data_IF_121717495551
#
_entry.id   IF_121717495551
#
_cell.length_a   1.000
_cell.length_b   1.000
_cell.length_c   1.000
_cell.angle_alpha   90.00
_cell.angle_beta   90.00
_cell.angle_gamma   90.00
#
_symmetry.space_group_name_H-M   'P 1'
#
loop_
_entity.id
_entity.type
_entity.pdbx_description
1 polymer ?
#
# COMPACT_ATOMS: atom_id res chain seq x y z
N UNK A 1 -18.78 -3.72 44.87
CA UNK A 1 -18.27 -3.66 44.18
C UNK A 1 -18.24 -2.63 43.76
N UNK A 2 -17.15 -1.95 42.87
CA UNK A 2 -17.19 -0.49 42.19
C UNK A 2 -17.81 -0.43 41.11
N UNK A 3 -18.87 0.40 41.10
CA UNK A 3 -19.94 0.76 39.66
C UNK A 3 -18.87 1.49 38.66
N UNK A 4 -17.55 1.01 38.41
CA UNK A 4 -17.08 1.47 37.55
C UNK A 4 -17.24 1.36 36.12
N UNK A 5 -16.78 2.51 34.87
CA UNK A 5 -17.28 2.27 33.67
C UNK A 5 -16.72 0.94 33.26
N UNK A 6 -15.17 1.13 33.85
CA UNK A 6 -15.04 -0.12 33.68
C UNK A 6 -14.81 -1.26 33.79
N UNK A 7 -15.64 -1.71 34.68
CA UNK A 7 -16.22 -3.05 35.12
C UNK A 7 -17.67 -3.34 34.25
N UNK A 8 -18.36 -2.07 34.26
CA UNK A 8 -19.20 -2.19 32.97
C UNK A 8 -19.09 -2.49 31.38
N UNK A 9 -17.89 -2.04 31.14
CA UNK A 9 -17.26 -2.55 30.02
C UNK A 9 -17.30 -3.59 29.91
N UNK A 10 -16.06 -3.87 31.08
CA UNK A 10 -15.65 -5.70 30.49
C UNK A 10 -16.70 -6.21 30.64
N UNK A 11 -17.86 -6.51 31.53
CA UNK A 11 -19.25 -7.50 31.36
C UNK A 11 -19.69 -7.29 30.34
N UNK A 12 -19.41 -6.10 29.27
CA UNK A 12 -20.28 -6.17 27.63
C UNK A 12 -19.54 -6.55 27.08
N UNK A 13 -17.70 -6.75 26.49
CA UNK A 13 -16.81 -6.96 26.19
C UNK A 13 -16.95 -8.74 25.98
N UNK A 14 -17.07 -9.38 27.81
CA UNK A 14 -17.73 -10.72 28.21
C UNK A 14 -19.05 -11.31 27.09
N UNK A 15 -20.15 -10.32 27.19
CA UNK A 15 -21.19 -10.75 27.08
C UNK A 15 -21.64 -10.68 25.37
N UNK A 16 -20.33 -10.04 24.59
CA UNK A 16 -20.39 -10.21 22.90
C UNK A 16 -19.82 -11.77 22.46
N UNK A 17 -18.91 -12.88 23.51
CA UNK A 17 -18.53 -13.49 23.20
C UNK A 17 -17.40 -13.78 22.13
N UNK A 18 -17.04 -12.96 22.23
CA UNK A 18 -15.92 -13.07 20.79
C UNK A 18 -14.29 -13.60 20.90
N UNK A 19 -14.14 -13.92 22.21
CA UNK A 19 -13.41 -15.15 22.73
C UNK A 19 -13.94 -16.20 23.76
N UNK A 20 -13.26 -17.25 23.47
CA UNK A 20 -13.94 -18.27 24.22
C UNK A 20 -13.81 -18.44 25.59
N UNK A 21 -12.92 -17.43 26.14
CA UNK A 21 -12.17 -17.32 27.66
C UNK A 21 -13.06 -15.49 28.08
N UNK A 22 -13.70 -16.07 29.66
CA UNK A 22 -13.59 -14.62 29.91
C UNK A 22 -12.56 -13.83 29.98
N UNK A 23 -12.64 -12.67 29.65
CA UNK A 23 -11.54 -11.19 29.94
C UNK A 23 -11.65 -10.75 31.75
N UNK A 24 -10.79 -11.60 32.11
CA UNK A 24 -10.87 -10.76 33.54
C UNK A 24 -10.18 -9.26 33.81
N UNK A 25 -9.58 -8.46 33.04
CA UNK A 25 -9.05 -7.55 33.05
C UNK A 25 -9.00 -6.63 31.15
N UNK A 26 -9.57 -5.53 31.25
CA UNK A 26 -9.11 -5.11 29.92
C UNK A 26 -7.51 -4.79 29.56
N UNK A 27 -6.86 -4.91 30.18
CA UNK A 27 -5.36 -5.01 30.02
C UNK A 27 -5.24 -5.98 28.83
N UNK A 28 -5.70 -7.21 29.35
CA UNK A 28 -5.59 -8.21 28.15
C UNK A 28 -5.85 -7.54 26.35
N UNK A 29 -6.54 -6.23 26.53
CA UNK A 29 -6.26 -5.46 25.35
C UNK A 29 -5.05 -5.20 24.51
N UNK A 30 -4.18 -5.04 25.79
CA UNK A 30 -2.50 -4.97 24.68
C UNK A 30 -2.41 -5.62 24.23
N UNK A 31 -2.54 -7.28 24.74
CA UNK A 31 -1.92 -8.61 24.24
C UNK A 31 -2.60 -9.13 22.99
N UNK A 32 -3.46 -8.15 22.25
CA UNK A 32 -4.43 -8.60 20.90
C UNK A 32 -5.38 -9.93 20.83
N UNK A 33 -5.47 -10.19 22.15
CA UNK A 33 -6.44 -11.48 22.32
C UNK A 33 -8.08 -10.72 22.18
N UNK A 34 -8.45 -9.95 22.61
CA UNK A 34 -9.40 -8.54 22.62
C UNK A 34 -9.88 -8.19 21.27
N UNK A 35 -9.09 -7.19 21.14
CA UNK A 35 -8.98 -6.47 20.46
C UNK A 35 -8.96 -6.41 18.87
N UNK A 36 -8.49 -7.85 18.44
CA UNK A 36 -8.50 -8.25 17.43
C UNK A 36 -9.49 -8.93 17.04
N UNK A 37 -10.40 -9.67 17.77
CA UNK A 37 -11.48 -10.22 17.55
C UNK A 37 -12.95 -8.92 17.31
N UNK A 38 -12.92 -7.68 18.46
CA UNK A 38 -13.29 -7.08 18.56
C UNK A 38 -13.54 -5.79 16.81
N UNK A 39 -12.31 -5.98 16.41
CA UNK A 39 -11.92 -5.15 15.35
C UNK A 39 -12.28 -5.93 13.99
N UNK A 40 -11.74 -7.32 14.26
CA UNK A 40 -12.28 -8.28 13.19
C UNK A 40 -14.40 -8.04 12.77
N UNK A 41 -14.79 -8.11 14.01
CA UNK A 41 -16.41 -8.09 13.81
C UNK A 41 -16.44 -6.81 13.18
N UNK A 42 -15.56 -5.57 13.04
CA UNK A 42 -16.22 -4.24 12.23
C UNK A 42 -15.74 -4.22 10.90
N UNK A 43 -14.82 -4.74 10.43
CA UNK A 43 -14.20 -4.82 9.35
C UNK A 43 -14.17 -5.89 8.40
N UNK A 44 -14.36 -7.08 8.90
CA UNK A 44 -14.54 -8.36 8.23
C UNK A 44 -13.76 -9.38 7.84
N UNK A 45 -12.78 -8.55 8.36
CA UNK A 45 -11.34 -8.77 8.41
C UNK A 45 -10.79 -9.60 9.57
N UNK A 46 -9.92 -10.60 9.11
CA UNK A 46 -9.15 -11.42 10.26
C UNK A 46 -8.05 -10.80 10.51
N UNK A 47 -7.47 -9.91 12.21
CA UNK A 47 -6.49 -9.70 12.62
C UNK A 47 -5.91 -10.41 13.44
N UNK A 48 -4.07 -10.68 13.10
CA UNK A 48 -3.69 -11.69 14.08
C UNK A 48 -2.02 -10.31 14.71
N UNK A 49 -2.62 -9.40 14.47
CA UNK A 49 -1.38 -8.52 14.64
C UNK A 49 -2.02 -7.96 16.09
N UNK A 50 -0.31 -7.32 16.61
CA UNK A 50 -0.10 -7.05 18.19
C UNK A 50 -1.23 -5.85 18.32
N UNK A 51 -1.27 -5.37 19.69
CA UNK A 51 -1.99 -3.73 19.65
C UNK A 51 -0.81 -2.83 19.33
N UNK A 52 0.06 -2.89 19.36
CA UNK A 52 1.13 -2.00 18.21
C UNK A 52 0.54 -1.34 17.14
N UNK A 53 0.38 -2.47 16.13
CA UNK A 53 0.46 -2.62 14.86
C UNK A 53 -0.75 -2.23 14.63
N UNK A 54 -1.86 -2.83 15.37
CA UNK A 54 -3.49 -1.55 15.29
C UNK A 54 -3.85 -0.70 15.95
N UNK A 55 -2.58 0.29 16.50
CA UNK A 55 -2.47 1.55 16.45
C UNK A 55 -3.56 2.87 15.00
N UNK A 56 -2.54 2.02 14.04
CA UNK A 56 -2.86 3.30 13.07
C UNK A 56 -4.23 3.09 12.80
N UNK A 57 -4.82 1.68 12.54
CA UNK A 57 -5.86 1.66 12.13
C UNK A 57 -7.27 1.76 13.17
N UNK A 58 -6.75 1.83 14.17
CA UNK A 58 -8.08 1.93 15.52
C UNK A 58 -7.65 3.92 15.03
N UNK A 59 -6.68 4.73 15.12
CA UNK A 59 -6.90 6.00 14.76
C UNK A 59 -7.47 6.34 13.67
N UNK A 60 -7.19 5.18 12.55
CA UNK A 60 -8.09 5.45 11.14
C UNK A 60 -9.78 5.60 11.88
N UNK A 61 -9.79 4.79 12.75
CA UNK A 61 -11.22 3.92 12.87
C UNK A 61 -11.75 5.07 13.57
N UNK A 62 -11.50 5.69 14.38
CA UNK A 62 -11.84 6.59 15.88
C UNK A 62 -12.00 8.04 15.00
N UNK A 63 -11.32 8.86 13.79
CA UNK A 63 -11.31 9.49 13.21
C UNK A 63 -12.51 9.24 12.68
N UNK A 64 -12.92 8.31 11.61
CA UNK A 64 -13.80 7.91 10.75
C UNK A 64 -15.24 8.50 11.12
N UNK A 65 -15.60 8.07 12.72
CA UNK A 65 -16.60 8.10 13.50
C UNK A 65 -17.05 9.33 14.53
N UNK A 66 -15.72 9.64 15.14
CA UNK A 66 -15.09 10.80 15.61
C UNK A 66 -14.50 11.97 15.20
N UNK A 67 -15.02 13.43 15.02
CA UNK A 67 -14.46 14.81 14.81
C UNK A 67 -13.03 14.95 16.09
N UNK A 68 -13.24 14.34 17.38
CA UNK A 68 -12.46 14.97 18.41
C UNK A 68 -10.72 14.70 17.85
N UNK A 69 -10.20 15.77 18.13
CA UNK A 69 -8.52 15.36 17.94
C UNK A 69 -7.97 14.68 18.95
N UNK A 70 -6.99 13.54 19.38
CA UNK A 70 -6.61 12.69 20.39
C UNK A 70 -7.48 12.37 21.73
N UNK A 71 -8.77 11.84 21.16
CA UNK A 71 -9.66 11.52 22.08
C UNK A 71 -9.26 10.20 22.66
N UNK A 72 -8.05 9.29 22.62
CA UNK A 72 -7.04 8.34 23.35
C UNK A 72 -5.82 8.64 23.09
N UNK A 73 -4.88 8.41 24.54
CA UNK A 73 -3.64 8.36 24.17
C UNK A 73 -3.00 7.11 24.31
N UNK A 74 -2.70 6.85 22.77
CA UNK A 74 -2.59 5.56 22.49
C UNK A 74 -0.81 5.17 23.56
N UNK A 75 -0.27 6.38 23.38
CA UNK A 75 1.19 5.87 24.30
C UNK A 75 0.91 5.11 25.68
N UNK A 76 0.42 5.85 26.58
CA UNK A 76 -0.15 5.44 28.20
C UNK A 76 -0.86 4.27 27.66
N UNK A 77 -1.82 3.69 26.67
CA UNK A 77 -2.85 2.30 26.43
C UNK A 77 -1.65 1.61 26.19
N UNK A 78 -0.65 1.37 25.36
CA UNK A 78 0.34 0.58 25.31
C UNK A 78 1.11 0.00 26.28
N UNK A 79 1.08 0.95 27.47
CA UNK A 79 1.73 0.58 28.74
C UNK A 79 0.78 0.10 29.55
N UNK A 80 -0.62 -0.30 29.04
CA UNK A 80 -1.61 -0.67 29.83
C UNK A 80 -2.10 0.00 30.99
N UNK A 81 -2.61 1.29 30.41
CA UNK A 81 -3.45 2.24 31.72
C UNK A 81 -4.89 1.92 31.31
N UNK A 82 -5.26 1.47 32.33
CA UNK A 82 -6.80 1.26 32.62
C UNK A 82 -7.37 1.87 31.90
N UNK A 83 -7.42 3.61 31.94
CA UNK A 83 -8.12 4.31 31.83
C UNK A 83 -8.13 4.40 29.96
N UNK A 84 -7.47 4.82 29.99
CA UNK A 84 -6.92 5.39 27.84
C UNK A 84 -7.41 3.73 27.39
N UNK A 85 -7.64 2.63 27.85
CA UNK A 85 -7.89 0.78 27.51
C UNK A 85 -9.63 0.94 27.23
N UNK A 86 -10.06 1.78 28.77
CA UNK A 86 -11.78 1.56 28.84
C UNK A 86 -11.97 2.59 27.93
N UNK A 87 -11.40 3.99 27.65
CA UNK A 87 -11.83 5.26 26.57
C UNK A 87 -11.79 4.00 25.48
N UNK A 88 -11.10 3.14 25.01
CA UNK A 88 -11.09 2.90 23.55
C UNK A 88 -11.65 1.82 23.75
N UNK A 89 -11.86 0.81 24.85
CA UNK A 89 -13.18 0.04 24.29
C UNK A 89 -14.57 0.39 24.74
N UNK A 90 -15.01 1.46 25.25
CA UNK A 90 -16.48 2.85 24.99
C UNK A 90 -16.29 3.02 23.70
N UNK A 91 -15.21 3.56 22.60
CA UNK A 91 -15.60 3.91 21.71
C UNK A 91 -16.25 3.29 20.58
N UNK A 92 -15.12 1.95 20.92
CA UNK A 92 -15.21 0.68 20.01
C UNK A 92 -16.56 0.47 20.30
N UNK A 93 -17.20 -0.25 21.32
CA UNK A 93 -18.36 -0.47 21.79
C UNK A 93 -19.38 0.38 21.24
N UNK A 94 -19.04 1.93 21.31
CA UNK A 94 -20.08 2.86 20.39
C UNK A 94 -20.45 2.45 18.93
N UNK A 95 -19.10 1.98 18.36
CA UNK A 95 -18.78 1.97 16.84
C UNK A 95 -19.75 0.75 16.07
N UNK A 96 -19.81 -0.25 17.33
CA UNK A 96 -20.32 -1.85 17.51
C UNK A 96 -21.56 -1.94 17.22
N UNK A 97 -22.17 -0.83 18.36
CA UNK A 97 -23.57 -0.70 18.65
C UNK A 97 -24.19 -0.12 17.20
N UNK A 98 -23.57 0.90 16.80
CA UNK A 98 -24.04 1.78 15.70
C UNK A 98 -23.93 1.21 14.36
N UNK A 99 -22.55 0.54 13.85
CA UNK A 99 -22.40 -0.47 12.59
C UNK A 99 -23.25 -1.96 12.49
N UNK A 100 -23.16 -2.31 13.70
CA UNK A 100 -23.33 -4.23 13.71
C UNK A 100 -24.75 -4.26 14.28
N UNK A 101 -25.84 -4.52 13.47
CA UNK A 101 -27.34 -4.72 14.43
C UNK A 101 -27.60 -5.72 14.89
N UNK A 102 -26.57 -6.98 15.00
CA UNK A 102 -26.25 -8.27 15.54
C UNK A 102 -25.73 -7.71 16.96
N UNK A 103 -24.77 -7.54 17.38
CA UNK A 103 -24.16 -7.08 18.39
C UNK A 103 -24.69 -5.98 18.86
N UNK A 104 -25.28 -4.85 18.54
CA UNK A 104 -26.20 -4.31 19.60
C UNK A 104 -27.37 -4.87 20.11
N UNK A 105 -28.02 -5.56 19.47
CA UNK A 105 -29.01 -6.18 20.63
C UNK A 105 -28.61 -7.85 21.48
N UNK A 106 -27.32 -7.47 21.15
CA UNK A 106 -26.54 -8.45 22.28
C UNK A 106 -26.32 -7.83 23.44
N UNK A 107 -25.38 -6.90 23.18
CA UNK A 107 -25.28 -5.40 24.54
C UNK A 107 -26.36 -4.95 25.03
N UNK A 108 -27.25 -4.53 24.21
CA UNK A 108 -28.33 -3.93 24.70
C UNK A 108 -29.51 -4.12 25.08
N UNK A 109 -30.14 -5.63 24.77
CA UNK A 109 -31.01 -6.66 25.65
C UNK A 109 -30.28 -7.97 25.88
N UNK A 110 -29.13 -7.85 26.12
CA UNK A 110 -28.57 -9.26 26.41
C UNK A 110 -29.11 -9.82 27.69
N UNK A 111 -29.41 -11.08 27.29
CA UNK A 111 -30.08 -12.07 28.01
C UNK A 111 -28.62 -12.15 29.39
N UNK A 112 -27.53 -12.28 28.93
CA UNK A 112 -26.24 -12.35 29.61
C UNK A 112 -26.30 -10.91 30.60
N UNK A 113 -26.16 -10.01 30.41
CA UNK A 113 -26.05 -8.85 31.58
C UNK A 113 -27.38 -8.73 32.20
N UNK A 114 -27.14 -8.41 33.71
CA UNK A 114 -28.34 -7.64 34.69
C UNK A 114 -29.31 -6.48 33.92
N UNK A 115 -29.96 -6.10 34.10
CA UNK A 115 -31.18 -4.96 34.02
C UNK A 115 -30.49 -3.76 34.54
N UNK A 116 -29.44 -3.68 35.49
CA UNK A 116 -28.78 -2.92 36.04
C UNK A 116 -27.36 -2.12 34.70
N UNK A 117 -26.67 -3.20 34.74
CA UNK A 117 -25.39 -2.84 33.77
C UNK A 117 -26.19 -3.01 32.56
N UNK A 118 -27.13 -3.36 31.75
CA UNK A 118 -28.00 -2.76 30.55
C UNK A 118 -28.12 -1.10 30.43
N UNK A 119 -28.39 -0.86 32.27
CA UNK A 119 -29.12 0.51 31.65
C UNK A 119 -27.95 1.23 32.58
N UNK A 120 -26.72 0.94 32.62
CA UNK A 120 -25.59 1.59 32.63
C UNK A 120 -24.39 1.71 31.41
N UNK A 121 -25.05 0.62 30.63
CA UNK A 121 -24.39 0.47 29.55
C UNK A 121 -25.18 1.73 28.36
N UNK A 122 -26.40 1.38 28.11
CA UNK A 122 -26.93 2.71 27.50
C UNK A 122 -26.77 3.85 27.73
N UNK A 123 -27.06 4.03 29.44
CA UNK A 123 -26.24 5.56 29.59
C UNK A 123 -24.72 6.03 29.07
N UNK A 124 -23.97 5.22 28.82
CA UNK A 124 -22.56 5.55 28.34
C UNK A 124 -22.80 5.86 27.19
N UNK A 125 -23.18 4.91 26.35
CA UNK A 125 -23.21 5.16 25.03
C UNK A 125 -24.01 6.22 24.85
N UNK A 126 -25.38 6.49 25.06
CA UNK A 126 -25.70 7.72 25.10
C UNK A 126 -25.13 9.11 25.44
N UNK A 127 -24.52 9.11 26.67
CA UNK A 127 -23.55 9.77 26.91
C UNK A 127 -22.27 10.35 26.04
N UNK A 128 -22.08 9.62 24.81
CA UNK A 128 -20.75 9.43 23.83
C UNK A 128 -21.87 9.97 22.91
N UNK A 129 -22.78 9.16 22.57
CA UNK A 129 -23.69 10.11 21.12
C UNK A 129 -23.81 11.21 21.23
N UNK A 130 -24.69 11.97 22.62
CA UNK A 130 -25.52 12.68 22.42
C UNK A 130 -24.05 14.45 22.52
N UNK A 131 -22.43 14.06 23.02
CA UNK A 131 -22.00 14.61 22.45
C UNK A 131 -21.36 15.01 21.15
N UNK A 132 -21.45 13.62 20.32
CA UNK A 132 -21.12 13.95 19.40
C UNK A 132 -19.83 14.48 18.69
N UNK A 133 -19.68 15.60 17.88
CA UNK A 133 -18.56 16.72 17.65
C UNK A 133 -17.99 17.53 18.81
N UNK A 134 -18.89 17.47 19.82
CA UNK A 134 -17.97 18.28 21.11
C UNK A 134 -17.42 16.73 21.78
N UNK A 135 -17.37 15.46 21.45
CA UNK A 135 -16.76 14.28 22.39
C UNK A 135 -15.28 15.08 22.49
N UNK A 136 -14.65 15.06 23.76
CA UNK A 136 -13.32 15.61 24.13
C UNK A 136 -12.75 14.02 24.73
N UNK A 137 -11.10 14.15 25.12
CA UNK A 137 -10.51 13.40 26.17
C UNK A 137 -11.14 13.65 27.34
N UNK A 138 -11.03 14.83 27.62
CA UNK A 138 -11.68 15.38 29.48
C UNK A 138 -12.95 14.58 29.07
N UNK A 139 -13.77 14.94 28.34
CA UNK A 139 -15.56 14.75 28.94
C UNK A 139 -15.10 13.03 29.06
N UNK A 140 -14.52 12.10 28.20
CA UNK A 140 -14.13 10.35 28.15
C UNK A 140 -13.47 10.62 29.87
N UNK A 141 -12.90 11.08 29.99
CA UNK A 141 -12.08 10.78 31.41
C UNK A 141 -12.86 11.04 32.58
N UNK A 142 -14.07 12.37 32.58
CA UNK A 142 -15.02 12.14 33.65
C UNK A 142 -16.22 11.20 33.27
N UNK A 143 -16.19 10.66 32.10
CA UNK A 143 -17.06 9.83 31.79
C UNK A 143 -16.88 7.97 32.41
N UNK A 144 -15.23 7.75 32.36
CA UNK A 144 -15.16 6.46 32.99
C UNK A 144 -14.39 6.37 34.01
N UNK A 145 -14.17 7.84 34.91
CA UNK A 145 -14.08 8.03 36.27
C UNK A 145 -15.41 8.03 37.36
N UNK A 146 -16.69 8.38 36.39
CA UNK A 146 -17.95 8.48 37.42
C UNK A 146 -18.49 7.55 38.12
N UNK A 147 -18.54 7.19 39.13
CA UNK A 147 -19.39 6.29 39.74
C UNK A 147 -20.84 6.44 39.27
N UNK A 148 -21.44 4.82 38.49
CA UNK A 148 -22.68 4.63 37.97
C UNK A 148 -23.70 3.76 39.19
N UNK A 149 -24.12 4.92 40.31
CA UNK A 149 -24.69 4.23 41.12
C UNK A 149 -26.13 4.17 40.52
N UNK A 150 -26.81 3.34 40.94
CA UNK A 150 -28.47 2.84 40.71
C UNK A 150 -29.63 4.03 40.56
N UNK A 151 -29.22 5.11 41.95
CA UNK A 151 -29.67 6.24 42.19
C UNK A 151 -30.17 7.56 40.86
N UNK A 152 -29.27 7.42 39.99
CA UNK A 152 -29.64 8.41 38.98
C UNK A 152 -30.75 7.77 37.73
N UNK A 153 -30.98 6.18 37.82
CA UNK A 153 -31.96 6.22 36.85
C UNK A 153 -33.84 6.54 37.29
N UNK A 154 -34.01 6.78 38.42
CA UNK A 154 -35.45 7.20 39.00
C UNK A 154 -35.96 8.26 38.55
N UNK A 155 -35.40 9.44 38.68
CA UNK A 155 -35.89 10.67 38.30
C UNK A 155 -36.70 11.09 37.09
N UNK A 156 -36.27 10.08 36.21
CA UNK A 156 -37.02 10.01 34.66
C UNK A 156 -38.33 9.71 34.37
N UNK A 157 -39.09 8.84 35.10
CA UNK A 157 -40.03 7.71 35.30
C UNK A 157 -41.45 8.21 36.56
N UNK A 158 -40.59 8.97 37.11
CA UNK A 158 -42.03 9.21 38.50
C UNK A 158 -43.02 10.10 38.80
N UNK A 159 -43.25 11.09 37.14
CA UNK A 159 -43.34 12.34 37.14
C UNK A 159 -45.56 11.64 36.78
N UNK A 160 -45.58 10.38 36.64
CA UNK A 160 -47.22 9.73 36.00
C UNK A 160 -47.61 8.72 36.79
N UNK A 161 -48.25 8.95 37.83
CA UNK A 161 -49.09 8.21 38.72
C UNK A 161 -49.86 8.87 40.20
N UNK A 162 -50.52 9.88 39.89
CA UNK A 162 -51.04 10.77 41.85
C UNK A 162 -51.97 11.62 41.28
N UNK A 163 -52.70 11.06 40.58
CA UNK A 163 -54.28 11.80 40.87
C UNK A 163 -55.96 10.44 41.41
N UNK A 164 -56.26 10.83 42.14
CA UNK A 164 -57.47 10.15 42.81
C UNK A 164 -57.59 9.57 44.28
N UNK A 165 -58.17 10.37 45.32
CA UNK A 165 -58.83 9.46 46.54
C UNK A 165 -60.41 9.97 45.97
N UNK A 166 -61.30 9.66 46.73
CA UNK A 166 -62.76 9.94 47.07
C UNK A 166 -62.88 10.12 48.61
N UNK A 167 -63.70 11.06 49.37
CA UNK A 167 -64.07 11.14 50.68
C UNK A 167 -65.18 10.49 50.49
N UNK A 168 -65.10 10.18 52.05
CA UNK A 168 -66.62 8.92 52.72
C UNK A 168 -67.32 10.20 53.75
N UNK A 169 -68.65 9.98 53.34
CA UNK A 169 -69.54 10.70 54.39
C UNK A 169 -70.91 9.80 55.21
N UNK A 170 -70.76 9.44 56.48
CA UNK A 170 -71.68 8.98 57.07
C UNK A 170 -72.85 10.03 57.36
N UNK A 171 -73.88 9.51 57.96
CA UNK A 171 -74.82 10.28 59.11
C UNK A 171 -76.43 10.28 58.33
N UNK A 172 -77.30 10.29 59.41
CA UNK A 172 -78.19 9.07 60.38
C UNK A 172 -78.33 9.95 61.25
N UNK A 173 -80.21 10.21 60.89
CA UNK A 173 -80.61 10.03 62.44
C UNK A 173 -81.93 11.24 62.54
N UNK A 174 -83.22 10.33 62.72
CA UNK A 174 -84.12 10.67 63.71
C UNK A 174 -85.06 11.71 63.80
N UNK A 175 -86.12 11.50 63.84
CA UNK A 175 -87.57 11.65 64.61
C UNK A 175 -87.73 12.79 65.47
N UNK A 176 -89.16 12.96 65.63
CA UNK A 176 -89.79 13.82 66.52
C UNK A 176 -90.71 15.23 66.16
N UNK A 177 -92.01 14.84 66.87
CA UNK A 177 -93.40 15.89 66.36
C UNK A 177 -93.29 16.90 67.65
N UNK A 178 -93.74 18.30 66.71
CA UNK A 178 -94.52 19.78 67.16
C UNK A 178 -93.91 20.70 66.52
N UNK A 179 -94.98 21.76 66.31
CA UNK A 179 -95.29 23.08 66.06
C UNK A 179 -94.85 23.73 64.96
N UNK A 180 -96.34 23.84 64.81
CA UNK A 180 -96.34 24.77 62.96
C UNK A 180 -95.37 26.09 62.75
N UNK A 181 -95.37 26.78 64.09
CA UNK A 181 -94.38 27.52 63.93
C UNK A 181 -92.93 27.81 64.05
N UNK A 182 -92.32 26.80 65.04
CA UNK A 182 -91.17 26.04 64.82
C UNK A 182 -90.62 25.91 63.66
N UNK A 183 -91.66 25.13 62.94
CA UNK A 183 -91.16 24.41 61.26
C UNK A 183 -91.24 25.45 60.60
N UNK A 184 -92.00 26.76 60.77
CA UNK A 184 -91.83 27.85 59.79
C UNK A 184 -90.51 28.68 59.86
N UNK A 185 -90.12 29.03 61.33
CA UNK A 185 -88.96 29.43 61.49
C UNK A 185 -87.81 28.46 60.71
N UNK A 186 -87.34 27.48 61.28
CA UNK A 186 -86.49 26.71 60.54
C UNK A 186 -86.72 26.17 59.22
N UNK A 187 -87.56 26.38 58.22
CA UNK A 187 -87.87 26.39 57.45
C UNK A 187 -87.16 28.09 56.49
N UNK A 188 -87.13 28.79 57.03
CA UNK A 188 -87.05 30.31 56.88
C UNK A 188 -85.15 30.22 56.93
N UNK A 189 -85.00 29.71 58.25
CA UNK A 189 -83.49 29.28 58.39
C UNK A 189 -82.76 28.83 57.15
N UNK A 190 -83.43 27.39 57.06
CA UNK A 190 -82.70 26.48 56.04
C UNK A 190 -82.42 26.55 54.54
N UNK A 191 -83.32 28.27 54.07
CA UNK A 191 -83.52 28.83 53.02
C UNK A 191 -83.16 29.61 52.81
N UNK A 192 -82.28 30.47 54.20
CA UNK A 192 -81.38 31.37 54.32
C UNK A 192 -79.93 30.93 53.96
N UNK A 193 -79.89 29.57 54.86
CA UNK A 193 -78.53 29.09 54.36
C UNK A 193 -78.45 28.29 53.39
N UNK A 194 -79.12 28.06 52.29
CA UNK A 194 -79.31 27.15 51.19
C UNK A 194 -78.73 28.61 50.27
N UNK A 195 -79.60 29.57 50.31
CA UNK A 195 -79.05 31.09 49.91
C UNK A 195 -77.65 31.68 49.68
N UNK A 196 -77.11 31.41 51.14
CA UNK A 196 -75.87 31.71 51.21
C UNK A 196 -74.76 30.76 50.89
N UNK A 197 -75.26 29.46 51.25
CA UNK A 197 -74.32 28.15 49.74
C UNK A 197 -74.36 28.24 49.28
N UNK A 198 -75.44 28.79 48.42
CA UNK A 198 -75.57 29.48 46.38
C UNK A 198 -74.50 30.02 46.39
N UNK A 199 -74.39 31.51 47.10
CA UNK A 199 -73.70 32.64 46.67
C UNK A 199 -72.40 32.72 47.04
N UNK A 200 -71.91 31.70 48.03
CA UNK A 200 -70.58 31.15 47.85
C UNK A 200 -69.99 30.44 46.72
N UNK A 201 -70.36 29.33 46.22
CA UNK A 201 -70.50 28.35 45.50
C UNK A 201 -70.48 29.37 43.78
N UNK A 202 -71.36 30.29 43.93
CA UNK A 202 -71.20 31.53 42.61
C UNK A 202 -69.91 31.90 42.96
N UNK A 203 -69.34 32.85 43.97
CA UNK A 203 -68.33 33.04 44.15
C UNK A 203 -67.47 32.56 43.55
N UNK A 204 -67.17 31.62 44.35
CA UNK A 204 -65.95 30.02 43.72
C UNK A 204 -65.64 30.09 42.87
N UNK A 205 -67.10 30.08 41.83
CA UNK A 205 -67.29 29.77 40.26
C UNK A 205 -66.73 30.81 39.88
N UNK A 206 -66.97 31.98 40.17
CA UNK A 206 -66.46 33.28 39.19
C UNK A 206 -64.73 33.33 39.38
N UNK A 207 -64.38 33.08 40.85
CA UNK A 207 -63.23 33.09 41.37
C UNK A 207 -62.25 31.85 40.23
N UNK A 208 -62.94 30.49 40.37
CA UNK A 208 -62.23 29.70 39.24
C UNK A 208 -62.31 30.25 38.21
N UNK A 209 -63.30 30.51 37.26
CA UNK A 209 -63.44 31.03 35.72
C UNK A 209 -62.41 32.05 35.52
N UNK A 210 -61.99 32.99 36.57
CA UNK A 210 -61.34 34.04 36.24
C UNK A 210 -59.78 33.51 36.52
N UNK A 211 -59.17 32.52 36.86
CA UNK A 211 -58.44 31.75 37.18
C UNK A 211 -58.28 30.88 36.00
N UNK A 212 -58.94 30.23 35.52
CA UNK A 212 -58.58 29.19 33.98
C UNK A 212 -58.57 30.29 33.12
N UNK A 213 -59.37 31.50 32.72
CA UNK A 213 -58.63 32.98 32.27
C UNK A 213 -57.50 33.01 31.65
N UNK A 214 -56.87 33.66 33.03
CA UNK A 214 -55.61 33.58 33.21
C UNK A 214 -54.73 32.49 33.04
N UNK A 215 -55.02 31.33 33.05
CA UNK A 215 -54.06 30.37 32.56
C UNK A 215 -54.23 29.70 31.20
N UNK A 216 -55.27 30.59 30.90
CA UNK A 216 -55.62 29.90 29.06
C UNK A 216 -54.64 30.86 28.30
N UNK A 217 -55.08 32.54 28.93
CA UNK A 217 -53.67 33.68 27.95
C UNK A 217 -52.40 33.22 28.34
N UNK A 218 -51.77 32.84 29.41
CA UNK A 218 -50.61 32.29 29.56
C UNK A 218 -50.34 31.04 29.20
N UNK A 219 -50.80 30.09 28.50
CA UNK A 219 -50.68 29.28 27.63
C UNK A 219 -50.81 29.67 26.15
N UNK A 220 -51.77 30.59 25.73
CA UNK A 220 -51.96 31.00 24.37
C UNK A 220 -50.35 32.27 24.32
N UNK A 221 -49.94 32.87 25.23
CA UNK A 221 -48.65 33.31 25.39
C UNK A 221 -47.32 32.35 24.69
N UNK A 222 -47.61 31.09 25.53
CA UNK A 222 -46.49 30.66 25.23
C UNK A 222 -46.24 29.62 23.95
N UNK A 223 -47.55 29.52 23.39
CA UNK A 223 -47.79 28.94 22.02
C UNK A 223 -47.64 29.63 21.44
N UNK A 224 -47.43 30.92 20.97
CA UNK A 224 -47.31 32.05 20.35
C UNK A 224 -45.44 31.97 20.07
N UNK A 225 -45.10 31.61 21.86
CA UNK A 225 -43.82 31.86 21.75
C UNK A 225 -42.87 30.60 20.89
N UNK A 226 -43.55 29.53 21.22
CA UNK A 226 -43.15 28.48 20.37
C UNK A 226 -43.16 28.27 19.01
N UNK A 227 -44.62 28.71 18.28
CA UNK A 227 -44.43 29.07 16.75
C UNK A 227 -43.80 29.90 16.52
N UNK A 228 -43.47 31.32 16.76
CA UNK A 228 -42.26 31.77 16.89
C UNK A 228 -40.96 31.38 16.36
N UNK A 229 -40.85 30.23 17.85
CA UNK A 229 -39.68 29.66 17.55
C UNK A 229 -39.21 29.00 16.91
N UNK A 230 -40.27 27.84 16.18
CA UNK A 230 -40.82 26.69 15.19
C UNK A 230 -40.41 27.53 13.81
N UNK A 231 -40.99 28.54 13.47
CA UNK A 231 -40.51 29.62 12.47
C UNK A 231 -38.88 30.17 12.38
N UNK A 232 -38.34 30.04 13.26
CA UNK A 232 -36.92 30.85 13.27
C UNK A 232 -36.24 29.63 13.44
N UNK A 233 -36.40 28.42 13.31
CA UNK A 233 -35.66 27.10 13.43
C UNK A 233 -35.81 26.52 11.75
N UNK A 234 -37.27 26.75 11.12
CA UNK A 234 -36.93 26.12 9.59
C UNK A 234 -36.40 27.24 9.04
N UNK A 235 -36.36 28.51 9.08
CA UNK A 235 -35.50 29.20 8.51
C UNK A 235 -33.74 29.36 8.84
N UNK A 236 -33.60 28.67 9.62
CA UNK A 236 -32.13 28.25 10.09
C UNK A 236 -31.77 26.71 9.01
N UNK A 237 -32.73 26.23 9.56
CA UNK A 237 -32.69 25.36 8.95
C UNK A 237 -32.43 24.52 7.35
N UNK A 238 -33.58 25.75 6.51
CA UNK A 238 -33.40 25.60 5.34
C UNK A 238 -31.95 26.91 4.94
N UNK A 239 -31.45 27.81 5.55
CA UNK A 239 -30.40 28.45 5.08
C UNK A 239 -28.69 27.15 5.35
N UNK A 240 -29.26 26.72 6.50
CA UNK A 240 -28.00 25.12 6.21
C UNK A 240 -28.60 24.26 5.23
N UNK A 241 -29.43 24.13 4.54
CA UNK A 241 -29.92 22.81 3.44
C UNK A 241 -29.05 23.70 2.47
N UNK A 242 -29.34 24.99 2.05
CA UNK A 242 -28.60 26.05 0.93
C UNK A 242 -27.30 25.56 0.79
N UNK A 243 -26.61 25.81 2.20
CA UNK A 243 -25.23 25.75 2.34
C UNK A 243 -24.54 24.77 2.00
N UNK A 244 -25.25 23.55 2.28
CA UNK A 244 -25.03 22.32 2.34
C UNK A 244 -24.74 21.78 0.85
N UNK A 245 -25.99 22.07 0.03
CA UNK A 245 -26.25 21.71 -1.30
C UNK A 245 -24.68 22.84 -2.43
N UNK A 246 -24.63 24.18 -1.79
CA UNK A 246 -23.53 24.74 -2.44
C UNK A 246 -22.47 23.89 -2.26
N UNK A 247 -21.81 23.27 -1.21
CA UNK A 247 -20.96 23.31 -1.22
C UNK A 247 -20.75 21.45 -1.23
N UNK A 248 -21.71 21.09 -1.55
CA UNK A 248 -21.91 19.37 -2.32
C UNK A 248 -21.42 19.72 -4.05
N UNK A 249 -21.91 21.24 -4.22
CA UNK A 249 -21.73 21.70 -6.13
C UNK A 249 -19.88 21.64 -6.17
N UNK A 250 -19.69 22.35 -4.91
CA UNK A 250 -18.59 23.25 -5.23
C UNK A 250 -17.34 21.68 -5.15
N UNK A 251 -17.70 20.81 -3.99
CA UNK A 251 -17.48 19.11 -3.98
C UNK A 251 -17.09 18.30 -5.52
N UNK A 252 -18.16 18.55 -6.07
CA UNK A 252 -18.27 17.61 -7.40
C UNK A 252 -17.80 18.11 -8.06
N UNK A 253 -17.60 19.61 -8.35
CA UNK A 253 -16.75 20.31 -9.40
C UNK A 253 -15.06 20.09 -9.27
N UNK A 254 -15.10 20.16 -7.87
CA UNK A 254 -13.29 19.67 -7.61
C UNK A 254 -13.14 18.26 -8.09
N UNK A 255 -13.89 17.09 -7.59
CA UNK A 255 -13.77 16.25 -8.49
C UNK A 255 -13.96 15.61 -9.94
N UNK A 256 -14.68 16.82 -10.48
CA UNK A 256 -14.63 16.18 -12.06
C UNK A 256 -13.58 17.22 -12.41
N UNK A 257 -12.86 17.77 -12.09
CA UNK A 257 -11.67 18.62 -12.10
C UNK A 257 -10.62 17.73 -12.00
N UNK A 258 -10.34 17.57 -10.73
CA UNK A 258 -9.46 15.71 -10.16
C UNK A 258 -9.22 15.03 -11.76
N UNK A 259 -10.35 14.46 -12.14
CA UNK A 259 -10.51 13.43 -12.72
C UNK A 259 -10.30 13.58 -14.20
N UNK A 260 -10.25 14.69 -14.52
CA UNK A 260 -9.76 15.55 -15.77
C UNK A 260 -8.08 15.69 -15.60
N UNK A 261 -7.26 15.84 -14.50
CA UNK A 261 -6.75 16.33 -14.38
C UNK A 261 -5.46 14.38 -14.47
N UNK A 262 -5.98 13.68 -13.56
CA UNK A 262 -5.68 12.21 -13.56
C UNK A 262 -5.76 11.86 -14.97
N UNK A 263 -6.94 11.77 -16.16
CA UNK A 263 -6.97 11.43 -17.20
C UNK A 263 -5.68 11.99 -18.16
N UNK A 264 -5.39 13.27 -17.92
CA UNK A 264 -4.47 13.88 -18.67
C UNK A 264 -2.78 13.75 -18.07
N UNK A 265 -2.73 12.87 -16.88
CA UNK A 265 -1.36 12.43 -16.39
C UNK A 265 -1.44 11.34 -16.72
N UNK A 266 -2.47 10.18 -16.88
CA UNK A 266 -2.44 8.42 -17.58
C UNK A 266 -1.96 8.56 -18.78
N UNK A 267 -2.72 10.25 -19.99
CA UNK A 267 -2.05 9.72 -21.29
C UNK A 267 -0.45 10.48 -21.48
N UNK A 268 -0.05 10.99 -20.21
CA UNK A 268 1.20 12.01 -20.55
C UNK A 268 1.87 10.79 -20.06
N UNK A 269 1.89 10.03 -19.37
CA UNK A 269 2.26 8.69 -18.69
C UNK A 269 2.57 7.88 -19.72
N UNK A 270 1.29 7.32 -20.22
CA UNK A 270 1.57 6.13 -21.25
C UNK A 270 2.28 6.97 -22.68
N UNK A 271 1.48 8.39 -22.90
CA UNK A 271 2.62 8.52 -24.43
C UNK A 271 4.55 8.70 -24.08
N UNK A 272 4.80 8.79 -22.81
CA UNK A 272 5.99 9.02 -22.39
C UNK A 272 7.08 7.54 -22.37
N UNK A 273 6.60 6.56 -21.87
CA UNK A 273 6.76 4.81 -21.73
C UNK A 273 6.95 4.45 -23.31
N UNK A 274 5.89 4.82 -24.08
CA UNK A 274 5.42 4.55 -25.51
C UNK A 274 6.46 5.08 -26.16
N UNK A 275 7.14 6.38 -26.02
CA UNK A 275 7.75 7.20 -26.72
C UNK A 275 9.19 6.38 -25.93
N UNK A 276 9.12 6.29 -25.03
CA UNK A 276 10.88 5.62 -24.52
C UNK A 276 10.79 4.39 -24.86
N UNK A 277 10.15 3.48 -24.74
CA UNK A 277 10.49 1.85 -25.57
C UNK A 277 10.38 2.08 -26.92
N UNK A 278 9.89 2.69 -27.63
CA UNK A 278 10.21 3.08 -28.99
C UNK A 278 11.47 3.50 -29.57
N UNK A 279 12.51 4.45 -28.54
CA UNK A 279 13.60 4.69 -28.98
C UNK A 279 14.15 3.69 -28.09
N UNK A 280 14.11 3.31 -26.89
CA UNK A 280 14.98 1.71 -27.16
C UNK A 280 14.63 1.15 -27.82
N UNK A 281 14.18 0.38 -27.89
CA UNK A 281 13.75 -0.52 -29.49
C UNK A 281 14.96 -0.07 -30.76
N UNK A 282 14.33 1.01 -31.21
CA UNK A 282 15.37 1.79 -32.13
C UNK A 282 16.55 1.78 -32.10
N UNK A 283 17.31 2.24 -30.89
CA UNK A 283 18.67 2.22 -30.56
C UNK A 283 19.02 0.55 -30.56
N UNK A 284 18.77 -0.28 -30.09
CA UNK A 284 18.76 -1.83 -30.25
C UNK A 284 18.61 -2.42 -31.57
N UNK A 285 17.69 -2.11 -32.55
CA UNK A 285 17.78 -2.45 -33.33
C UNK A 285 19.53 -1.87 -34.85
N UNK A 286 19.35 -0.27 -34.39
CA UNK A 286 20.82 -0.04 -34.51
C UNK A 286 21.85 -0.60 -33.95
N UNK A 287 21.83 -0.96 -32.79
CA UNK A 287 23.24 -1.72 -32.76
C UNK A 287 23.42 -3.26 -32.68
N UNK A 288 22.37 -4.15 -32.76
CA UNK A 288 22.36 -5.28 -33.58
C UNK A 288 22.43 -5.16 -35.06
N UNK A 289 22.30 -3.83 -35.94
CA UNK A 289 23.04 -3.69 -37.30
C UNK A 289 23.99 -3.84 -37.29
N UNK A 290 24.77 -3.25 -36.26
CA UNK A 290 26.46 -2.49 -36.26
C UNK A 290 27.21 -3.66 -35.50
N UNK A 291 26.66 -4.61 -34.85
CA UNK A 291 27.41 -6.15 -34.67
C UNK A 291 27.55 -6.81 -34.96
N UNK A 292 26.65 -7.15 -36.16
CA UNK A 292 26.82 -8.22 -37.06
C UNK A 292 28.16 -8.17 -38.16
N UNK A 293 28.11 -7.06 -38.69
CA UNK A 293 29.52 -6.65 -39.67
C UNK A 293 30.59 -6.49 -38.65
N UNK A 294 30.48 -6.79 -37.12
CA UNK A 294 32.08 -6.50 -36.17
C UNK A 294 32.11 -8.03 -36.29
N UNK A 295 30.86 -8.63 -35.87
CA UNK A 295 30.89 -10.75 -35.44
C UNK A 295 31.26 -11.09 -37.46
N UNK A 296 30.89 -10.80 -38.08
CA UNK A 296 31.54 -11.10 -39.31
C UNK A 296 33.33 -10.58 -39.62
N UNK A 297 33.50 -9.61 -39.02
CA UNK A 297 35.09 -9.40 -38.88
C UNK A 297 36.19 -10.20 -37.87
N UNK A 298 35.46 -10.44 -36.89
CA UNK A 298 36.27 -11.08 -35.50
C UNK A 298 36.31 -12.83 -36.11
N UNK A 299 35.40 -13.17 -37.06
CA UNK A 299 35.35 -14.74 -37.29
C UNK A 299 36.75 -15.10 -38.40
N UNK A 300 37.01 -14.06 -39.49
CA UNK A 300 38.14 -14.49 -40.21
C UNK A 300 39.58 -14.04 -38.99
N UNK A 301 39.60 -13.13 -38.42
CA UNK A 301 40.38 -12.99 -37.33
C UNK A 301 40.99 -13.67 -36.29
N UNK A 302 39.40 -14.46 -36.02
CA UNK A 302 40.11 -15.92 -35.10
C UNK A 302 40.81 -16.66 -35.72
N UNK A 303 40.28 -17.33 -37.17
CA UNK A 303 40.55 -18.32 -37.56
C UNK A 303 42.49 -17.99 -38.35
N UNK A 304 42.63 -16.68 -38.69
CA UNK A 304 44.34 -16.47 -38.83
C UNK A 304 44.72 -16.37 -37.19
N UNK A 305 44.34 -16.23 -36.36
CA UNK A 305 45.02 -16.45 -34.94
C UNK A 305 45.61 -18.07 -34.91
N UNK A 306 44.57 -18.63 -34.94
CA UNK A 306 44.28 -20.30 -34.80
C UNK A 306 45.46 -20.41 -35.45
N UNK A 307 45.13 -20.49 -37.05
CA UNK A 307 46.57 -20.89 -38.16
C UNK A 307 47.90 -19.87 -37.91
N UNK A 308 48.14 -19.15 -37.62
CA UNK A 308 49.42 -18.43 -37.14
C UNK A 308 49.70 -19.04 -35.42
N UNK A 309 48.69 -19.83 -35.08
CA UNK A 309 49.52 -20.33 -33.76
C UNK A 309 49.72 -21.61 -34.04
N UNK A 310 49.27 -22.45 -35.02
CA UNK A 310 49.76 -23.90 -35.80
C UNK A 310 51.02 -23.29 -36.27
N UNK A 311 51.48 -22.51 -37.09
CA UNK A 311 52.43 -22.49 -37.82
C UNK A 311 53.42 -22.25 -36.67
N UNK A 312 53.35 -21.30 -35.64
CA UNK A 312 53.91 -21.25 -34.35
C UNK A 312 54.48 -22.45 -33.88
N UNK A 313 54.20 -22.64 -33.72
CA UNK A 313 53.83 -24.70 -33.06
C UNK A 313 54.73 -25.31 -34.39
N UNK A 314 54.54 -25.30 -35.25
CA UNK A 314 55.24 -26.20 -36.60
C UNK A 314 56.67 -25.64 -36.22
N UNK A 315 56.79 -24.26 -36.49
CA UNK A 315 57.68 -23.55 -36.67
C UNK A 315 59.53 -24.05 -35.53
N UNK A 316 58.48 -23.94 -34.00
CA UNK A 316 58.91 -24.21 -33.51
C UNK A 316 59.81 -25.97 -32.89
N UNK A 317 58.45 -26.88 -33.84
CA UNK A 317 59.40 -27.99 -33.40
C UNK A 317 60.71 -28.51 -34.58
N UNK A 318 60.17 -27.51 -35.88
CA UNK A 318 61.34 -27.62 -36.90
C UNK A 318 62.43 -27.19 -36.02
N UNK A 319 62.84 -26.01 -35.23
CA UNK A 319 63.18 -25.84 -34.61
C UNK A 319 64.29 -26.48 -33.71
N UNK A 320 63.63 -27.41 -32.94
CA UNK A 320 64.21 -28.94 -31.86
C UNK A 320 64.63 -29.78 -32.71
N UNK A 321 63.97 -29.77 -34.19
CA UNK A 321 65.00 -31.16 -35.14
C UNK A 321 65.84 -30.59 -35.82
N UNK A 322 65.92 -29.17 -35.73
CA UNK A 322 67.37 -28.54 -36.40
C UNK A 322 68.67 -28.48 -35.15
N UNK A 323 68.38 -28.53 -33.71
CA UNK A 323 68.91 -28.23 -32.95
C UNK A 323 69.93 -29.75 -32.89
N UNK A 324 68.74 -30.40 -32.94
CA UNK A 324 69.02 -32.34 -32.69
C UNK A 324 70.13 -31.99 -33.57
N UNK A 325 69.98 -32.02 -34.77
CA UNK A 325 71.20 -32.65 -36.13
C UNK A 325 71.80 -31.43 -35.67
N UNK A 326 72.09 -30.75 -35.52
CA UNK A 326 73.44 -29.47 -35.11
C UNK A 326 74.37 -30.57 -33.91
N UNK A 327 73.48 -30.79 -33.20
CA UNK A 327 74.06 -32.09 -31.59
C UNK A 327 74.98 -33.07 -32.47
N UNK A 328 74.12 -33.54 -33.46
CA UNK A 328 74.53 -34.95 -34.42
C UNK A 328 75.81 -34.38 -35.30
N UNK A 329 75.74 -33.48 -35.76
CA UNK A 329 76.73 -33.18 -36.47
C UNK A 329 78.60 -32.52 -35.99
N UNK A 330 77.84 -32.30 -34.20
CA UNK A 330 78.76 -31.55 -33.79
C UNK A 330 79.38 -32.68 -33.17
N UNK A 331 78.38 -33.91 -33.05
CA UNK A 331 79.10 -35.16 -32.27
C UNK A 331 80.00 -35.71 -33.46
N UNK A 332 79.89 -36.24 -34.78
CA UNK A 332 80.60 -36.62 -35.74
C UNK A 332 81.62 -35.85 -36.13
N UNK A 333 81.48 -34.74 -35.97
CA UNK A 333 82.55 -33.45 -36.36
C UNK A 333 83.69 -34.02 -35.40
N UNK A 334 83.49 -33.72 -33.94
CA UNK A 334 84.24 -34.40 -33.09
C UNK A 334 84.60 -35.84 -32.56
N UNK A 335 84.03 -36.69 -33.46
CA UNK A 335 84.27 -38.23 -33.26
C UNK A 335 85.48 -38.13 -34.76
N UNK A 336 85.27 -37.62 -36.10
CA UNK A 336 86.86 -37.05 -36.67
C UNK A 336 87.82 -36.39 -36.12
N UNK A 337 87.58 -35.26 -35.59
CA UNK A 337 88.85 -34.81 -34.89
C UNK A 337 89.44 -35.52 -34.16
N UNK A 338 89.14 -36.79 -33.08
CA UNK A 338 89.74 -37.34 -32.41
C UNK A 338 90.66 -38.47 -33.61
N UNK A 339 89.66 -39.00 -34.19
CA UNK A 339 90.02 -40.10 -35.14
C UNK A 339 91.54 -39.37 -36.04
N UNK A 340 91.28 -38.32 -36.57
CA UNK A 340 92.91 -37.11 -36.87
C UNK A 340 93.99 -37.12 -35.71
N UNK A 341 93.14 -36.75 -34.32
CA UNK A 341 94.97 -36.73 -33.48
C UNK A 341 94.99 -38.17 -33.09
N UNK A 342 94.57 -38.93 -32.87
CA UNK A 342 95.25 -40.47 -33.20
C UNK A 342 96.01 -40.71 -34.28
N UNK A 343 95.79 -40.08 -35.02
CA UNK A 343 96.06 -40.81 -36.30
C UNK A 343 97.70 -39.71 -36.64
N UNK A 344 97.70 -38.40 -35.52
CA UNK A 344 98.54 -37.57 -36.11
C UNK A 344 99.51 -38.15 -34.83
N UNK A 345 99.41 -38.53 -34.01
CA UNK A 345 100.30 -38.97 -32.60
C UNK A 345 100.72 -40.32 -33.27
N UNK A 346 100.13 -41.36 -34.31
CA UNK A 346 100.57 -42.34 -34.42
C UNK A 346 101.54 -42.39 -35.98
N UNK A 347 100.98 -41.28 -36.27
CA UNK A 347 102.36 -40.50 -37.33
C UNK A 347 103.79 -39.94 -36.75
N UNK A 348 103.53 -39.49 -35.20
CA UNK A 348 104.86 -38.88 -34.34
C UNK A 348 105.22 -39.84 -33.91
N UNK A 349 104.90 -41.24 -33.33
CA UNK A 349 105.43 -42.03 -32.85
C UNK A 349 106.22 -42.90 -33.48
N UNK A 350 105.95 -43.30 -35.33
CA UNK A 350 106.98 -43.81 -36.23
C UNK A 350 107.88 -42.86 -37.07
N UNK A 351 108.01 -41.95 -36.15
CA UNK A 351 109.19 -41.12 -36.81
C UNK A 351 110.49 -40.86 -36.48
N UNK A 352 111.33 -41.72 -36.68
CA UNK A 352 112.75 -42.03 -36.37
C UNK A 352 113.84 -41.70 -37.99
N UNK A 353 113.89 -40.40 -38.20
CA UNK A 353 115.27 -39.95 -38.81
C UNK A 353 115.27 -40.07 -40.12
N UNK A 354 116.31 -38.79 -40.98
CA UNK A 354 115.97 -37.38 -41.37
C UNK A 354 116.09 -36.57 -42.48
N UNK A 355 115.62 -35.46 -42.47
CA UNK A 355 116.06 -34.52 -43.17
C UNK A 355 115.23 -33.39 -42.93
N UNK A 356 116.31 -32.35 -42.74
CA UNK A 356 116.67 -30.89 -43.35
C UNK A 356 115.92 -30.51 -44.17
N UNK A 357 115.63 -29.60 -43.48
CA UNK A 357 115.74 -27.71 -44.31
C UNK A 357 114.75 -27.31 -45.97
N UNK A 358 114.33 -26.66 -45.76
CA UNK A 358 114.50 -25.09 -46.95
C UNK A 358 113.70 -25.22 -48.67
N UNK A 359 113.03 -24.55 -48.86
CA UNK A 359 112.92 -23.93 -49.99
C UNK A 359 111.84 -23.98 -50.93
N UNK A 360 110.43 -23.09 -50.64
CA UNK A 360 110.57 -22.40 -51.96
C UNK A 360 109.75 -22.97 -53.22
N UNK A 361 108.55 -23.07 -53.26
CA UNK A 361 108.12 -22.71 -54.88
C UNK A 361 107.11 -22.96 -54.71
N UNK A 362 106.20 -21.41 -55.53
CA UNK A 362 104.67 -21.15 -55.68
C UNK A 362 104.11 -22.29 -56.95
N UNK A 363 102.85 -22.25 -56.11
CA UNK A 363 101.88 -23.17 -57.12
C UNK A 363 100.32 -22.20 -56.72
N UNK A 364 100.24 -22.19 -58.05
CA UNK A 364 98.78 -21.03 -58.26
C UNK A 364 97.56 -21.68 -58.14
N UNK A 365 96.42 -21.20 -57.77
CA UNK A 365 95.29 -21.99 -57.38
C UNK A 365 94.60 -22.44 -58.75
N UNK A 366 94.28 -23.83 -58.44
CA UNK A 366 93.77 -24.59 -59.29
C UNK A 366 92.06 -24.63 -59.27
N UNK A 367 91.17 -23.61 -59.71
CA UNK A 367 89.71 -23.39 -60.12
C UNK A 367 89.74 -24.99 -60.20
N UNK A 368 88.39 -25.40 -59.15
CA UNK A 368 87.70 -26.21 -59.86
C UNK A 368 86.25 -26.02 -60.56
N UNK A 369 85.93 -25.43 -61.61
CA UNK A 369 84.65 -24.99 -62.45
C UNK A 369 84.14 -26.19 -61.92
N UNK A 370 83.02 -26.45 -61.58
CA UNK A 370 81.32 -27.42 -61.53
C UNK A 370 80.71 -26.48 -62.42
N UNK A 371 80.09 -26.79 -62.94
CA UNK A 371 79.27 -26.95 -64.00
C UNK A 371 77.74 -25.92 -63.27
N UNK A 372 77.33 -25.19 -63.23
CA UNK A 372 75.82 -24.48 -62.77
C UNK A 372 75.25 -24.45 -64.36
N UNK A 373 74.76 -25.38 -65.14
CA UNK A 373 74.46 -25.09 -65.43
C UNK A 373 72.64 -24.42 -65.38
N UNK A 374 72.80 -22.62 -65.99
CA UNK A 374 71.63 -21.92 -66.20
C UNK A 374 71.15 -22.42 -67.43
N UNK A 375 70.49 -22.56 -67.66
CA UNK A 375 68.96 -21.35 -68.36
C UNK A 375 68.00 -20.81 -68.37
N UNK A 376 68.46 -19.44 -67.95
CA UNK A 376 67.53 -18.50 -68.30
C UNK A 376 66.89 -18.32 -69.58
N UNK A 377 65.56 -18.43 -70.01
CA UNK A 377 65.02 -17.37 -69.99
C UNK A 377 63.38 -17.94 -69.86
N UNK A 378 62.95 -16.67 -69.67
CA UNK A 378 61.15 -16.46 -69.79
C UNK A 378 60.36 -17.12 -69.34
N UNK A 379 59.42 -15.92 -68.82
CA UNK A 379 57.84 -16.43 -69.24
C UNK A 379 57.12 -17.10 -68.53
N UNK A 380 57.12 -17.35 -67.42
CA UNK A 380 56.64 -17.86 -66.41
C UNK A 380 56.00 -17.03 -65.04
N UNK A 381 57.13 -16.05 -64.40
CA UNK A 381 56.98 -15.69 -63.43
C UNK A 381 55.41 -14.32 -63.72
N UNK A 382 56.07 -13.60 -65.06
CA UNK A 382 54.72 -12.69 -65.41
C UNK A 382 53.83 -13.13 -65.53
N UNK A 383 53.26 -14.51 -66.38
CA UNK A 383 51.96 -14.77 -66.61
C UNK A 383 52.14 -15.19 -64.86
N UNK A 384 52.29 -15.51 -63.53
CA UNK A 384 51.75 -15.55 -62.62
C UNK A 384 50.93 -14.58 -62.09
N UNK A 385 51.81 -13.54 -61.93
CA UNK A 385 51.14 -11.83 -61.86
C UNK A 385 50.24 -11.63 -62.75
N UNK A 386 50.15 -12.03 -63.46
CA UNK A 386 48.81 -11.47 -64.48
C UNK A 386 47.80 -12.15 -64.09
N UNK A 387 48.10 -13.59 -64.22
CA UNK A 387 46.95 -14.75 -64.21
C UNK A 387 46.38 -14.39 -62.28
N UNK A 388 47.20 -13.73 -61.57
CA UNK A 388 46.41 -13.50 -60.39
C UNK A 388 46.06 -11.93 -60.45
N UNK A 389 46.05 -11.03 -61.31
CA UNK A 389 45.55 -9.68 -61.37
C UNK A 389 44.54 -10.21 -62.20
N UNK A 390 44.41 -10.87 -63.28
CA UNK A 390 42.91 -11.42 -63.71
C UNK A 390 41.84 -12.17 -63.13
N UNK A 391 42.53 -12.93 -62.28
CA UNK A 391 41.61 -13.70 -61.21
C UNK A 391 41.01 -12.73 -60.12
N UNK A 392 41.94 -11.23 -59.70
CA UNK A 392 41.38 -10.88 -58.64
C UNK A 392 40.56 -9.95 -59.68
N UNK A 393 40.99 -9.08 -60.91
CA UNK A 393 39.90 -8.77 -61.42
C UNK A 393 38.75 -9.29 -61.83
N UNK A 394 39.00 -10.35 -62.11
CA UNK A 394 37.09 -11.40 -62.24
C UNK A 394 36.66 -11.07 -60.91
N UNK A 395 36.95 -11.80 -60.19
CA UNK A 395 36.56 -12.26 -58.43
C UNK A 395 35.79 -10.64 -58.46
N UNK A 396 36.55 -9.48 -58.28
CA UNK A 396 36.16 -8.18 -58.40
C UNK A 396 34.75 -7.76 -59.42
N UNK A 397 35.15 -7.91 -60.49
CA UNK A 397 33.88 -8.03 -61.76
C UNK A 397 32.84 -8.86 -61.29
N UNK A 398 33.18 -9.52 -60.68
CA UNK A 398 31.87 -11.01 -60.01
C UNK A 398 30.93 -10.19 -59.01
N UNK A 399 31.93 -10.24 -58.23
CA UNK A 399 31.64 -9.33 -56.98
C UNK A 399 30.71 -7.46 -57.10
N UNK A 400 31.20 -6.82 -58.00
CA UNK A 400 30.36 -5.51 -58.55
C UNK A 400 28.74 -6.10 -59.59
N UNK A 401 29.10 -7.28 -60.29
CA UNK A 401 27.64 -7.80 -60.67
C UNK A 401 26.88 -8.04 -59.77
N UNK A 402 27.17 -8.85 -58.81
CA UNK A 402 26.57 -9.24 -57.65
C UNK A 402 25.90 -8.42 -57.01
N UNK A 403 26.63 -6.88 -56.57
CA UNK A 403 25.83 -6.34 -55.52
C UNK A 403 25.14 -5.37 -56.86
N UNK A 404 25.33 -4.53 -58.22
CA UNK A 404 24.39 -4.65 -58.99
C UNK A 404 22.84 -5.29 -59.27
N UNK A 405 23.10 -6.21 -58.94
CA UNK A 405 22.49 -7.56 -59.20
C UNK A 405 21.00 -6.94 -57.68
N UNK A 406 22.15 -6.85 -56.67
CA UNK A 406 21.32 -6.79 -55.19
C UNK A 406 20.79 -5.34 -55.34
N UNK A 407 21.66 -4.55 -56.10
CA UNK A 407 21.12 -3.12 -55.98
C UNK A 407 19.25 -2.77 -56.88
N UNK A 408 19.39 -3.35 -57.80
CA UNK A 408 18.47 -3.75 -58.64
C UNK A 408 16.91 -3.93 -58.10
N UNK A 409 17.36 -5.21 -57.10
CA UNK A 409 16.32 -5.94 -56.38
C UNK A 409 15.69 -4.77 -55.04
N UNK A 410 16.47 -4.12 -54.41
CA UNK A 410 16.43 -3.24 -53.94
C UNK A 410 15.40 -2.10 -54.19
N UNK A 411 15.93 -1.67 -55.38
CA UNK A 411 14.82 -0.84 -56.12
C UNK A 411 13.71 -1.15 -56.13
N UNK A 412 13.82 -2.48 -57.06
CA UNK A 412 12.55 -3.23 -57.04
C UNK A 412 11.46 -2.93 -56.50
N UNK A 413 12.05 -3.22 -54.94
CA UNK A 413 11.20 -3.61 -53.61
C UNK A 413 10.64 -2.03 -52.99
N UNK A 414 11.62 -0.96 -53.18
CA UNK A 414 11.56 0.41 -52.63
C UNK A 414 10.35 1.07 -53.49
N UNK A 415 10.20 0.57 -54.86
CA UNK A 415 9.19 0.83 -55.31
C UNK A 415 7.72 0.53 -55.19
N UNK A 416 7.92 -0.93 -54.97
CA UNK A 416 6.62 -1.70 -54.79
C UNK A 416 5.44 -1.26 -53.57
N UNK A 417 7.00 -0.77 -52.53
CA UNK A 417 6.61 -0.10 -50.99
C UNK A 417 6.15 1.23 -50.88
N UNK A 418 6.65 1.90 -52.08
CA UNK A 418 5.88 3.07 -52.32
C UNK A 418 4.93 3.28 -53.17
N UNK A 419 4.20 2.12 -54.32
CA UNK A 419 3.11 2.34 -54.71
C UNK A 419 2.07 1.50 -53.38
N UNK A 420 2.78 0.74 -52.85
CA UNK A 420 1.71 0.15 -51.95
C UNK A 420 1.26 1.45 -51.07
N UNK A 421 1.96 2.51 -50.37
CA UNK A 421 1.61 3.62 -49.44
C UNK A 421 0.90 4.35 -50.23
N UNK A 422 1.22 4.96 -51.61
CA UNK A 422 -0.14 5.48 -52.29
C UNK A 422 -1.46 5.28 -52.26
N UNK A 423 -1.69 3.79 -52.37
CA UNK A 423 -2.54 3.17 -52.93
C UNK A 423 -3.71 3.27 -50.94
N UNK A 424 -2.98 3.29 -49.93
CA UNK A 424 -3.48 3.55 -48.65
C UNK A 424 -3.22 5.11 -48.42
#
# INVERSE_FOLDING_TARGET
MDNTAEIVILKCVNALELVMEECPSLKHFTDGCILSPLLSCLKNDTYKDDFVTLIPRLESLLRKHFAGPNLIDFESAVVGSTQELTKLCLLLLHIIVITESTLRARLVNSPILDYSTQAKVKYLLEAVQKRGAGLSSRFLNILCTEKLDDHHHHHHHQMIQQCHTPVRGSGGGGGGVGGAEAKTREVKRLQQQQLNTLEEEKLKMNQNQQLSAKKIDKLNIQVQKLEAKLKQTELSRDNMEMKIKSGEELTNQQMTRLDRVEGVKERECFHREYCTIHQVVSTNDELESKNEPLTMKLKPTSADRDRLQEEMITLHQANIDKEDIIELQAAVIQGFQVEVEDLCHYRQEHQALPCVSDGSFSGSPIRMDLPMSSPTPGTRVENLKEAVVDKILQETRSRVKLLEEQVEELERNLNTINRERERN
#
